data_IF_687562438696
#
_entry.id   IF_687562438696
#
_cell.length_a   1.000
_cell.length_b   1.000
_cell.length_c   1.000
_cell.angle_alpha   90.00
_cell.angle_beta   90.00
_cell.angle_gamma   90.00
#
_symmetry.space_group_name_H-M   'P 1'
#
loop_
_entity.id
_entity.type
_entity.pdbx_description
1 polymer ?
#
# COMPACT_ATOMS: atom_id res chain seq x y z
N UNK A 1 -22.40 39.14 -23.93
CA UNK A 1 -23.25 38.13 -23.89
C UNK A 1 -22.08 37.01 -23.44
N UNK A 2 -22.45 36.01 -21.81
CA UNK A 2 -21.65 35.56 -21.38
C UNK A 2 -20.65 33.97 -21.87
N UNK A 3 -19.64 33.69 -21.47
CA UNK A 3 -18.33 33.08 -21.72
C UNK A 3 -19.18 31.46 -21.71
N UNK A 4 -19.30 30.79 -23.55
CA UNK A 4 -19.46 29.09 -23.53
C UNK A 4 -18.13 28.43 -22.82
N UNK A 5 -18.09 28.64 -21.75
CA UNK A 5 -17.56 26.95 -21.11
C UNK A 5 -18.00 26.85 -20.56
N UNK A 6 -17.95 25.12 -20.97
CA UNK A 6 -18.16 24.06 -19.73
C UNK A 6 -17.84 22.99 -20.65
N UNK A 7 -16.36 22.04 -20.34
CA UNK A 7 -16.00 21.17 -21.42
C UNK A 7 -16.70 19.45 -20.63
N UNK A 8 -18.04 19.40 -21.30
CA UNK A 8 -18.78 18.11 -20.94
C UNK A 8 -18.30 17.12 -22.02
N UNK A 9 -17.23 16.51 -21.65
CA UNK A 9 -16.41 14.96 -22.44
C UNK A 9 -16.13 14.77 -20.76
N UNK A 10 -16.68 14.11 -20.14
CA UNK A 10 -16.27 13.25 -18.95
C UNK A 10 -15.91 11.47 -19.94
N UNK A 11 -15.13 11.33 -20.29
CA UNK A 11 -14.67 10.19 -21.19
C UNK A 11 -15.71 9.20 -20.23
N UNK A 12 -16.30 8.01 -20.36
CA UNK A 12 -16.77 7.06 -20.18
C UNK A 12 -15.93 6.26 -19.30
N UNK A 13 -15.06 6.15 -20.40
CA UNK A 13 -13.43 5.36 -19.65
C UNK A 13 -13.02 5.94 -18.82
N UNK A 14 -12.62 7.04 -18.80
CA UNK A 14 -12.42 8.14 -17.59
C UNK A 14 -13.19 7.22 -16.09
N UNK A 15 -14.20 7.53 -15.96
CA UNK A 15 -15.21 6.94 -14.78
C UNK A 15 -15.20 5.58 -14.70
N UNK A 16 -14.57 4.64 -15.62
CA UNK A 16 -14.86 3.18 -15.15
C UNK A 16 -13.76 2.73 -14.38
N UNK A 17 -12.30 3.80 -14.98
CA UNK A 17 -11.09 3.76 -14.20
C UNK A 17 -11.00 4.21 -12.66
N UNK A 18 -12.45 5.40 -11.95
CA UNK A 18 -11.88 5.90 -11.08
C UNK A 18 -12.79 5.00 -9.99
N UNK A 19 -12.98 3.32 -9.66
CA UNK A 19 -13.18 3.17 -8.67
C UNK A 19 -12.98 1.43 -8.77
N UNK A 20 -11.29 1.23 -9.27
CA UNK A 20 -11.05 -0.58 -8.85
C UNK A 20 -11.47 -0.67 -7.08
N UNK A 21 -12.77 -1.26 -6.57
CA UNK A 21 -13.02 -0.56 -5.34
C UNK A 21 -11.69 -2.32 -4.52
N UNK A 22 -11.03 -1.25 -3.81
CA UNK A 22 -10.30 -2.06 -2.79
C UNK A 22 -10.85 -2.65 -1.37
N UNK A 23 -11.69 -3.45 -2.18
CA UNK A 23 -12.15 -3.86 -0.48
C UNK A 23 -11.23 -4.12 0.34
N UNK A 24 -10.68 -3.96 1.59
CA UNK A 24 -10.28 -4.72 2.65
C UNK A 24 -10.33 -6.91 2.46
N UNK A 25 -10.29 -7.13 3.06
CA UNK A 25 -10.05 -8.57 3.73
C UNK A 25 -9.11 -8.97 4.75
N UNK A 26 -9.92 -9.70 5.69
CA UNK A 26 -9.39 -9.96 6.87
C UNK A 26 -7.50 -11.28 6.30
N UNK A 27 -7.31 -11.13 6.60
CA UNK A 27 -5.86 -11.70 6.07
C UNK A 27 -5.45 -12.91 7.49
N UNK A 28 -5.71 -14.12 7.35
CA UNK A 28 -4.98 -15.14 7.94
C UNK A 28 -3.32 -15.10 8.83
N UNK A 29 -3.21 -16.04 9.88
CA UNK A 29 -1.86 -15.71 10.43
C UNK A 29 -0.95 -15.98 9.73
N UNK A 30 -0.64 -17.34 8.80
CA UNK A 30 -0.18 -17.71 7.96
C UNK A 30 0.55 -16.83 6.71
N UNK A 31 -0.74 -16.51 5.86
CA UNK A 31 -0.49 -15.51 5.34
C UNK A 31 0.14 -13.25 5.72
N UNK A 32 -0.17 -13.56 6.70
CA UNK A 32 0.30 -12.09 7.80
C UNK A 32 1.61 -12.46 7.43
N UNK A 33 2.12 -13.38 8.23
CA UNK A 33 3.71 -13.70 8.50
C UNK A 33 4.19 -13.61 6.89
N UNK A 34 3.72 -14.52 5.90
CA UNK A 34 4.49 -14.22 4.52
C UNK A 34 4.06 -12.95 3.65
N UNK A 35 3.53 -12.30 3.89
CA UNK A 35 3.59 -10.63 3.75
C UNK A 35 4.46 -10.19 4.72
N UNK A 36 4.59 -10.13 5.85
CA UNK A 36 5.84 -9.13 6.67
C UNK A 36 7.15 -9.91 6.41
N UNK A 37 7.77 -11.13 5.95
CA UNK A 37 8.94 -11.29 5.35
C UNK A 37 8.50 -11.06 4.03
N UNK A 38 7.89 -10.96 2.96
CA UNK A 38 8.10 -9.96 1.86
C UNK A 38 8.20 -9.04 1.76
N UNK A 39 7.86 -8.12 2.85
CA UNK A 39 7.78 -6.55 2.99
C UNK A 39 9.58 -6.41 3.43
N UNK A 40 9.93 -7.00 4.69
CA UNK A 40 11.03 -7.13 5.04
C UNK A 40 12.31 -6.88 3.74
N UNK A 41 11.74 -8.18 2.61
CA UNK A 41 13.21 -8.56 1.62
C UNK A 41 12.91 -7.51 0.47
N UNK A 42 11.54 -7.03 0.44
CA UNK A 42 11.26 -5.31 -0.69
C UNK A 42 12.19 -4.73 -0.14
N UNK A 43 11.89 -4.30 1.24
CA UNK A 43 12.87 -2.97 2.16
C UNK A 43 14.03 -2.91 1.97
N UNK A 44 14.20 -4.28 2.63
CA UNK A 44 15.85 -4.42 2.19
C UNK A 44 16.82 -4.47 1.07
N UNK A 45 15.69 -4.73 -0.07
CA UNK A 45 16.64 -4.65 -1.89
C UNK A 45 16.78 -3.03 -1.85
N UNK A 46 15.98 -2.73 -1.66
CA UNK A 46 16.02 -1.27 -1.57
C UNK A 46 16.68 -0.20 -0.61
N UNK A 47 17.42 -0.93 -0.20
CA UNK A 47 18.03 -0.06 1.07
C UNK A 47 19.98 0.20 -0.12
N UNK A 48 20.33 1.31 -0.10
CA UNK A 48 21.83 1.46 -0.53
C UNK A 48 23.05 0.88 0.62
N UNK A 49 23.60 0.25 -0.09
CA UNK A 49 24.92 -0.89 0.37
C UNK A 49 25.14 -2.09 -0.43
N UNK A 50 26.46 -2.65 -0.55
CA UNK A 50 27.09 -3.69 -0.69
C UNK A 50 26.47 -4.91 -0.93
N UNK A 51 26.26 -5.57 0.66
CA UNK A 51 25.37 -7.17 0.55
C UNK A 51 24.51 -6.88 1.13
N UNK A 52 24.01 -7.66 0.76
CA UNK A 52 22.26 -8.12 0.73
C UNK A 52 22.19 -8.30 2.12
N UNK A 53 22.99 -9.20 3.01
CA UNK A 53 23.26 -9.36 4.81
C UNK A 53 23.18 -8.45 5.33
N UNK A 54 23.51 -7.54 5.18
CA UNK A 54 24.06 -6.38 5.91
C UNK A 54 22.81 -5.14 5.60
N UNK A 55 22.04 -5.36 4.42
CA UNK A 55 20.91 -4.68 4.52
C UNK A 55 19.49 -5.38 5.18
N UNK A 56 19.42 -6.81 5.30
CA UNK A 56 18.54 -7.21 5.92
C UNK A 56 19.05 -6.94 7.29
N UNK A 57 20.07 -7.22 7.53
CA UNK A 57 20.51 -6.96 9.20
C UNK A 57 20.01 -5.33 9.84
N UNK A 58 20.47 -4.52 8.77
CA UNK A 58 19.88 -3.52 9.20
C UNK A 58 18.36 -2.88 9.60
N UNK A 59 17.99 -3.75 8.12
CA UNK A 59 16.19 -3.33 7.66
C UNK A 59 15.67 -4.21 9.59
N UNK A 60 15.81 -5.23 9.69
CA UNK A 60 15.63 -6.40 10.98
C UNK A 60 16.20 -5.18 12.22
N UNK A 61 16.85 -4.86 12.15
CA UNK A 61 17.20 -3.65 13.65
C UNK A 61 16.43 -2.50 13.79
N UNK A 62 16.04 -1.70 12.54
CA UNK A 62 15.14 -0.66 12.42
C UNK A 62 13.79 -1.02 12.60
N UNK A 63 13.21 -2.30 11.77
CA UNK A 63 11.80 -2.64 12.68
C UNK A 63 11.53 -2.98 13.74
N UNK A 64 12.94 -3.84 13.91
CA UNK A 64 12.68 -4.02 15.74
C UNK A 64 12.39 -3.04 16.81
N UNK A 65 12.75 -1.39 16.71
CA UNK A 65 12.58 -0.31 16.86
C UNK A 65 11.35 0.54 16.34
N UNK A 66 10.66 -0.36 15.68
CA UNK A 66 9.52 0.21 15.11
C UNK A 66 9.70 1.18 13.77
N UNK A 67 10.44 0.98 13.00
CA UNK A 67 11.26 1.96 12.04
C UNK A 67 10.80 0.97 11.13
N UNK A 68 11.74 1.76 9.73
CA UNK A 68 12.00 1.10 8.52
C UNK A 68 11.05 0.86 7.79
N UNK A 69 11.54 0.89 6.01
CA UNK A 69 10.48 0.78 5.18
C UNK A 69 9.58 -0.15 4.98
N UNK A 70 9.47 -1.88 5.96
CA UNK A 70 8.36 -2.55 5.97
C UNK A 70 7.55 -2.05 6.75
N UNK A 71 7.88 -1.46 7.86
CA UNK A 71 6.87 -0.60 8.92
C UNK A 71 6.17 0.24 8.11
N UNK A 72 6.76 1.23 7.48
CA UNK A 72 5.91 1.96 6.68
C UNK A 72 4.87 1.82 5.47
N UNK A 73 5.54 0.60 5.30
CA UNK A 73 4.41 -0.33 4.31
C UNK A 73 3.56 -1.04 4.75
N UNK A 74 3.80 -1.61 5.92
CA UNK A 74 2.57 -2.21 6.67
C UNK A 74 1.56 -0.73 7.03
N UNK A 75 1.99 -0.01 7.65
CA UNK A 75 1.40 1.27 8.41
C UNK A 75 -0.02 1.48 6.65
N UNK A 76 0.87 2.04 6.36
CA UNK A 76 0.38 2.30 4.49
C UNK A 76 -1.30 1.72 4.80
N UNK A 77 -0.83 0.30 4.29
CA UNK A 77 -1.81 -0.52 4.02
C UNK A 77 -2.80 -0.71 4.96
N UNK A 78 -2.71 -0.93 6.47
CA UNK A 78 -3.66 -0.47 7.59
C UNK A 78 -4.24 0.91 7.07
N UNK A 79 -3.95 1.84 7.06
CA UNK A 79 -4.45 3.03 6.89
C UNK A 79 -5.52 2.76 5.10
N UNK A 80 -4.88 2.22 5.03
CA UNK A 80 -5.68 2.31 3.39
C UNK A 80 -6.59 1.25 3.32
N UNK A 81 -6.84 0.16 4.18
CA UNK A 81 -7.69 -0.52 4.59
C UNK A 81 -8.48 0.04 5.45
N UNK A 82 -8.37 0.84 6.51
CA UNK A 82 -9.53 1.60 7.46
C UNK A 82 -10.01 2.56 6.25
N UNK A 83 -9.39 3.21 5.63
CA UNK A 83 -10.13 4.25 4.76
C UNK A 83 -10.73 3.98 3.51
N UNK A 84 -11.05 2.24 3.26
CA UNK A 84 -11.81 1.40 2.51
C UNK A 84 -12.80 0.78 3.25
N UNK A 85 -12.94 0.89 5.02
CA UNK A 85 -13.67 0.03 5.71
C UNK A 85 -15.35 0.25 5.01
N UNK A 86 -15.59 1.70 5.10
CA UNK A 86 -17.09 1.82 4.60
C UNK A 86 -17.70 0.69 3.10
N UNK A 87 -16.90 0.82 2.61
CA UNK A 87 -16.52 -0.37 1.43
C UNK A 87 -16.94 -1.20 1.61
N UNK A 88 -16.34 -2.01 2.85
CA UNK A 88 -16.95 -3.78 3.11
C UNK A 88 -17.97 -4.26 3.60
N UNK A 89 -19.00 -3.38 3.98
CA UNK A 89 -20.35 -3.18 4.21
C UNK A 89 -20.85 -3.37 2.58
N UNK A 90 -20.54 -3.18 1.82
CA UNK A 90 -21.37 -3.34 0.00
C UNK A 90 -21.56 -4.39 -0.35
N UNK A 91 -21.66 -5.61 0.40
CA UNK A 91 -21.28 -6.82 0.01
C UNK A 91 -22.50 -7.60 0.19
#
# INVERSE_FOLDING_TARGET
>A
MKKIQQKTETNPLLVLRQARRRVPIEIGSKQGRALAIHWLLEASQKRPGRNMAFKLSSELVDVAKGSGGAIRKKEATHRMAEANKALAHFR
#
